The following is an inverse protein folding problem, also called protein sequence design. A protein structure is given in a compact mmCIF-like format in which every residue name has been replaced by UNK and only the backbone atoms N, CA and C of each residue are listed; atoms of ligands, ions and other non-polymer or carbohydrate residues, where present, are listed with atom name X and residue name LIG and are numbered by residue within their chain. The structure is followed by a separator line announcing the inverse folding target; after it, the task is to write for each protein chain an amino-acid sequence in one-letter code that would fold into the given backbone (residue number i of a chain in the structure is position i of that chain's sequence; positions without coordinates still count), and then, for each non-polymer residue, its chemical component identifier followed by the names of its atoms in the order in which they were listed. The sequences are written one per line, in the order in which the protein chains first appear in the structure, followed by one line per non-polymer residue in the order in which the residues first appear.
data_IF_517425134572
#
_entry.id   IF_517425134572
#
_cell.length_a   1.000
_cell.length_b   1.000
_cell.length_c   1.000
_cell.angle_alpha   90.00
_cell.angle_beta   90.00
_cell.angle_gamma   90.00
#
_symmetry.space_group_name_H-M   'P 1'
#
loop_
_entity.id
_entity.type
_entity.pdbx_description
1 polymer ?
#
# COMPACT_ATOMS: atom_id res chain seq x y z
N UNK A 1 -0.08 -15.23 16.20
CA UNK A 1 -0.50 -13.29 15.83
C UNK A 1 -1.71 -13.13 16.29
N UNK A 2 -2.02 -12.28 16.92
CA UNK A 2 -3.55 -11.65 17.47
C UNK A 2 -3.77 -10.53 16.27
N UNK A 3 -5.47 -10.84 15.70
CA UNK A 3 -6.21 -9.33 14.84
C UNK A 3 -6.28 -8.33 16.03
N UNK A 4 -5.43 -7.42 15.79
CA UNK A 4 -5.58 -6.06 16.59
C UNK A 4 -6.24 -4.79 15.59
N UNK A 5 -7.16 -4.07 15.79
CA UNK A 5 -7.87 -3.01 15.03
C UNK A 5 -8.23 -3.95 13.53
N UNK A 6 -9.20 -4.61 13.17
CA UNK A 6 -9.82 -4.97 12.46
C UNK A 6 -10.58 -4.30 11.68
N UNK A 7 -10.52 -3.65 10.53
CA UNK A 7 -11.25 -2.84 9.93
C UNK A 7 -11.85 -3.66 9.51
N UNK A 8 -13.35 -3.73 9.12
CA UNK A 8 -14.14 -4.45 7.95
C UNK A 8 -14.88 -3.73 6.86
N UNK A 9 -13.58 -2.33 6.76
CA UNK A 9 -14.43 -1.45 5.58
C UNK A 9 -14.84 -2.04 4.29
N UNK A 10 -15.67 -1.53 3.09
CA UNK A 10 -15.86 -2.35 2.01
C UNK A 10 -15.51 -1.46 1.20
N UNK A 11 -14.98 0.08 1.11
CA UNK A 11 -14.83 0.74 0.71
C UNK A 11 -13.07 1.53 0.43
N UNK A 12 -12.45 1.40 -0.53
CA UNK A 12 -11.26 2.26 -0.32
C UNK A 12 -11.04 3.42 0.45
N UNK A 13 -12.09 4.06 0.34
CA UNK A 13 -12.07 5.65 0.66
C UNK A 13 -11.99 5.74 2.37
N UNK A 14 -12.53 4.61 2.63
CA UNK A 14 -12.93 4.61 4.04
C UNK A 14 -11.37 4.11 4.83
N UNK A 15 -10.39 3.10 4.32
CA UNK A 15 -9.19 2.99 4.63
C UNK A 15 -8.66 3.90 4.55
N UNK A 16 -8.40 4.78 3.37
CA UNK A 16 -7.73 5.69 3.29
C UNK A 16 -7.49 7.03 4.17
N UNK A 17 -9.01 7.33 4.46
CA UNK A 17 -9.39 7.87 5.65
C UNK A 17 -8.85 7.82 7.34
N UNK A 18 -9.15 6.21 7.26
CA UNK A 18 -8.25 5.64 8.72
C UNK A 18 -6.82 5.91 8.60
N UNK A 19 -6.08 5.50 7.76
CA UNK A 19 -4.78 5.40 7.19
C UNK A 19 -4.53 7.46 7.49
N UNK A 20 -5.05 8.13 7.12
CA UNK A 20 -4.65 9.71 7.02
C UNK A 20 -4.24 10.02 8.82
N UNK A 21 -5.41 9.59 9.77
CA UNK A 21 -5.97 9.87 10.74
C UNK A 21 -4.37 9.07 11.59
N UNK A 22 -4.33 7.10 10.83
CA UNK A 22 -4.05 6.90 11.94
C UNK A 22 -1.89 6.40 11.71
N UNK A 23 -1.81 6.14 10.56
CA UNK A 23 -0.56 5.43 10.02
C UNK A 23 0.81 5.71 10.75
N UNK A 24 0.77 7.51 11.63
CA UNK A 24 1.70 7.37 12.58
C UNK A 24 1.48 7.32 13.72
N UNK A 25 0.24 6.59 14.45
CA UNK A 25 -0.33 5.88 16.04
C UNK A 25 -0.30 5.02 15.96
N UNK A 26 -0.73 4.29 14.87
CA UNK A 26 -0.94 3.13 15.18
C UNK A 26 -0.05 2.05 14.77
N UNK A 27 0.36 0.55 15.55
CA UNK A 27 1.61 -0.24 14.93
C UNK A 27 1.21 -1.19 13.61
N UNK A 28 0.24 -1.26 13.56
CA UNK A 28 -0.47 -2.29 12.46
C UNK A 28 -2.28 -2.17 12.73
N UNK A 29 -3.10 -2.24 11.80
CA UNK A 29 -4.00 -2.95 11.99
C UNK A 29 -4.50 -4.35 10.25
N UNK A 30 -5.76 -4.58 10.22
CA UNK A 30 -5.70 -5.33 10.04
C UNK A 30 -7.41 -4.96 8.74
N UNK A 31 -7.13 -5.34 7.76
CA UNK A 31 -8.31 -5.54 7.01
C UNK A 31 -9.01 -6.53 6.29
N UNK A 32 -10.38 -6.40 6.39
CA UNK A 32 -10.75 -7.71 5.92
C UNK A 32 -10.83 -7.43 3.90
N UNK A 33 -10.70 -8.44 3.81
CA UNK A 33 -10.38 -8.11 1.78
C UNK A 33 -10.83 -9.40 1.34
N UNK A 34 -10.53 -9.42 -0.03
CA UNK A 34 -10.74 -10.43 -0.60
C UNK A 34 -9.79 -10.71 -1.95
N UNK A 35 -9.16 -11.63 -2.35
CA UNK A 35 -8.19 -11.37 -3.38
C UNK A 35 -8.82 -11.60 -5.11
N UNK A 36 -10.34 -11.79 -4.73
CA UNK A 36 -11.14 -11.62 -6.06
C UNK A 36 -11.29 -10.38 -6.56
N UNK A 37 -11.26 -9.68 -7.63
CA UNK A 37 -11.68 -8.33 -8.03
C UNK A 37 -13.39 -8.31 -7.89
N UNK A 38 -13.83 -9.28 -7.73
CA UNK A 38 -15.31 -9.78 -7.41
C UNK A 38 -15.52 -10.37 -6.27
N UNK A 39 -15.47 -9.76 -4.88
CA UNK A 39 -15.34 -9.95 -3.64
C UNK A 39 -17.10 -11.03 -3.42
N UNK A 40 -16.67 -12.54 -2.82
CA UNK A 40 -18.18 -12.63 -2.37
C UNK A 40 -18.67 -12.46 -1.22
N UNK A 41 -18.19 -11.30 -0.51
CA UNK A 41 -18.48 -10.52 0.74
C UNK A 41 -18.16 -9.09 0.48
N UNK A 42 -18.59 -7.88 1.20
CA UNK A 42 -18.47 -7.15 1.56
C UNK A 42 -17.26 -6.69 1.64
N UNK A 43 -16.19 -6.33 0.90
CA UNK A 43 -14.86 -5.47 1.26
C UNK A 43 -14.11 -5.31 0.02
N UNK A 44 -13.21 -4.48 0.37
CA UNK A 44 -11.72 -3.82 -0.38
C UNK A 44 -11.14 -4.86 -1.01
N UNK A 45 -10.43 -5.26 -2.31
CA UNK A 45 -9.97 -5.98 -2.95
C UNK A 45 -8.28 -6.01 -2.71
N UNK A 46 -8.18 -6.86 -2.46
CA UNK A 46 -6.63 -7.05 -2.00
C UNK A 46 -5.83 -6.16 -2.45
N UNK A 47 -5.67 -5.88 -3.86
CA UNK A 47 -4.82 -4.55 -4.57
C UNK A 47 -5.01 -3.51 -3.80
N UNK A 48 -6.42 -3.14 -3.51
CA UNK A 48 -6.75 -1.28 -3.72
C UNK A 48 -6.06 -1.80 -2.17
N UNK A 49 -6.27 -2.49 -1.10
CA UNK A 49 -5.88 -2.65 0.41
C UNK A 49 -4.69 -2.23 0.49
N UNK A 50 -3.49 -2.82 -0.37
CA UNK A 50 -2.16 -2.69 -0.72
C UNK A 50 -1.72 -1.12 -1.10
N UNK A 51 -2.40 -0.89 -2.06
CA UNK A 51 -2.13 0.47 -2.93
C UNK A 51 -2.28 1.22 -1.57
N UNK A 52 -3.23 1.39 -0.90
CA UNK A 52 -3.38 2.13 0.10
C UNK A 52 -1.92 2.45 1.45
N UNK A 53 -2.29 1.01 1.91
CA UNK A 53 -1.21 0.81 2.79
C UNK A 53 0.35 1.65 1.91
N UNK A 54 0.62 1.60 0.71
CA UNK A 54 1.55 1.80 0.25
C UNK A 54 1.64 3.38 0.17
N UNK A 55 0.67 3.91 -0.14
CA UNK A 55 0.26 5.08 -0.12
C UNK A 55 0.62 6.49 1.63
N UNK A 56 0.68 5.74 2.40
CA UNK A 56 1.38 6.06 3.78
C UNK A 56 2.13 5.17 4.18
N UNK A 57 3.25 4.85 3.22
CA UNK A 57 4.43 4.23 3.59
C UNK A 57 4.17 2.76 4.70
N UNK A 58 3.32 2.31 4.89
CA UNK A 58 2.64 0.84 5.06
C UNK A 58 3.07 -0.07 4.08
N UNK A 59 3.04 -1.33 4.97
CA UNK A 59 2.92 -2.44 3.59
C UNK A 59 2.11 -3.69 3.71
N UNK A 60 1.99 -4.82 3.08
CA UNK A 60 1.16 -5.77 3.65
C UNK A 60 1.91 -6.94 4.27
N UNK A 61 1.85 -7.53 5.42
CA UNK A 61 1.96 -9.28 5.15
C UNK A 61 1.53 -9.96 5.55
N UNK A 62 0.90 -10.41 6.30
CA UNK A 62 0.41 -11.71 6.94
C UNK A 62 -1.23 -11.33 6.47
N UNK A 63 -2.01 -12.54 5.73
CA UNK A 63 -3.09 -12.64 5.06
C UNK A 63 -3.53 -13.69 6.36
N UNK A 64 -4.38 -13.96 6.48
CA UNK A 64 -5.51 -14.71 7.72
C UNK A 64 -7.09 -14.88 7.10
N UNK A 65 -7.45 -16.13 7.72
CA UNK A 65 -8.99 -16.47 7.40
C UNK A 65 -9.18 -16.50 8.96
N UNK A 66 -10.57 -15.57 8.65
CA UNK A 66 -11.53 -14.90 10.17
C UNK A 66 -12.29 -16.40 10.17
N UNK A 67 -12.50 -16.73 11.31
CA UNK A 67 -13.70 -17.86 11.47
C UNK A 67 -15.27 -18.05 10.87
N UNK A 68 -15.24 -16.73 10.38
CA UNK A 68 -16.63 -16.64 9.53
C UNK A 68 -16.24 -17.18 7.79
N UNK A 69 -14.69 -17.13 7.85
CA UNK A 69 -14.45 -17.63 6.29
C UNK A 69 -13.68 -16.56 5.55
N UNK A 70 -13.76 -15.23 6.48
CA UNK A 70 -13.16 -14.05 5.85
C UNK A 70 -11.85 -14.04 5.70
N UNK A 71 -11.41 -13.15 4.44
CA UNK A 71 -9.92 -13.05 4.50
C UNK A 71 -9.72 -11.81 5.17
N UNK A 72 -8.32 -11.66 6.16
CA UNK A 72 -7.89 -10.53 6.39
C UNK A 72 -6.50 -10.12 6.19
N UNK A 73 -6.05 -9.15 6.11
CA UNK A 73 -4.72 -8.91 5.62
C UNK A 73 -4.09 -7.63 6.53
N UNK A 74 -2.68 -7.97 7.39
CA UNK A 74 -2.38 -7.15 8.35
C UNK A 74 -1.59 -5.96 7.24
N UNK A 75 -1.66 -4.73 7.27
CA UNK A 75 -0.90 -3.71 7.55
C UNK A 75 0.30 -3.36 8.38
N UNK A 76 1.04 -2.48 8.22
CA UNK A 76 1.72 -2.11 9.45
C UNK A 76 3.16 -0.83 9.02
N UNK A 77 3.51 -0.29 9.19
CA UNK A 77 4.45 0.90 8.84
C UNK A 77 6.03 0.30 8.03
N UNK A 78 6.00 0.49 7.16
CA UNK A 78 7.87 -0.37 6.62
C UNK A 78 8.75 -0.07 7.65
N UNK A 79 9.77 -1.13 8.02
CA UNK A 79 10.86 -1.16 8.39
C UNK A 79 11.87 0.03 7.88
N UNK A 80 12.46 1.00 8.27
CA UNK A 80 13.50 1.27 7.76
C UNK A 80 14.15 0.31 7.50
N UNK A 81 15.58 0.33 6.75
CA UNK A 81 16.14 -0.18 6.22
C UNK A 81 15.67 -1.34 5.68
N UNK A 82 14.50 -1.80 5.73
CA UNK A 82 14.47 -3.09 5.26
C UNK A 82 13.82 -2.72 3.45
N UNK A 83 14.35 -4.05 2.60
CA UNK A 83 13.88 -3.66 1.05
C UNK A 83 12.70 -3.75 0.92
N UNK A 84 12.15 -2.85 -0.14
CA UNK A 84 10.56 -3.08 -0.87
C UNK A 84 11.31 -4.27 -2.03
N UNK A 85 10.21 -4.67 -2.23
CA UNK A 85 10.04 -5.92 -3.26
C UNK A 85 9.59 -5.06 -4.36
N UNK A 86 9.86 -5.93 -5.54
CA UNK A 86 10.13 -5.14 -7.00
C UNK A 86 8.89 -5.00 -7.36
N UNK A 87 7.87 -5.31 -6.83
CA UNK A 87 6.14 -5.35 -7.30
C UNK A 87 5.98 -4.46 -6.12
N UNK A 88 6.07 -3.93 -5.07
CA UNK A 88 5.99 -2.94 -4.36
C UNK A 88 6.23 -1.29 -5.07
N UNK A 89 7.68 -1.70 -5.68
CA UNK A 89 8.11 -0.77 -6.24
C UNK A 89 7.28 -0.16 -7.53
N UNK A 90 7.19 -0.59 -8.15
CA UNK A 90 6.02 -0.69 -9.48
C UNK A 90 4.91 -0.56 -8.69
N UNK A 91 4.59 -0.97 -7.50
CA UNK A 91 3.28 -0.13 -7.56
C UNK A 91 3.25 1.39 -7.08
N UNK A 92 4.38 1.45 -6.01
CA UNK A 92 4.37 2.50 -5.40
C UNK A 92 4.81 3.79 -6.77
N UNK A 93 5.68 3.62 -8.01
CA UNK A 93 5.89 4.59 -9.26
C UNK A 93 4.47 4.68 -9.68
N UNK A 94 3.63 3.46 -9.96
CA UNK A 94 1.96 3.96 -10.50
C UNK A 94 1.48 4.73 -9.61
N UNK A 95 1.50 4.52 -7.91
CA UNK A 95 0.54 5.47 -7.16
C UNK A 95 1.12 7.16 -7.52
N UNK A 96 2.47 6.94 -7.77
CA UNK A 96 3.08 8.58 -7.52
C UNK A 96 2.55 9.04 -9.41
N UNK A 97 2.76 8.57 -10.61
CA UNK A 97 1.77 8.78 -11.89
C UNK A 97 0.45 9.13 -11.95
N UNK A 98 -0.69 8.65 -10.80
CA UNK A 98 -1.82 8.83 -10.80
C UNK A 98 -1.73 9.83 -9.69
N UNK A 99 -0.98 10.47 -8.60
CA UNK A 99 -1.19 11.46 -7.96
C UNK A 99 -1.64 10.92 -6.55
N UNK A 100 -1.61 9.81 -6.27
CA UNK A 100 -2.09 8.79 -5.27
C UNK A 100 -1.29 9.41 -3.93
N UNK A 101 0.00 8.83 -4.10
CA UNK A 101 0.68 8.56 -2.83
C UNK A 101 0.66 10.41 -1.77
N UNK A 102 1.20 9.43 -1.05
CA UNK A 102 1.13 10.91 0.37
C UNK A 102 2.68 11.23 1.10
N UNK A 103 2.94 12.03 1.24
CA UNK A 103 4.55 12.44 1.69
C UNK A 103 4.73 11.56 2.72
N UNK A 104 4.06 11.19 3.57
CA UNK A 104 4.45 10.18 4.22
C UNK A 104 5.11 8.56 3.70
N UNK A 105 4.43 8.36 2.46
CA UNK A 105 4.68 7.12 1.56
C UNK A 105 5.61 7.62 0.81
N UNK A 106 5.83 8.47 0.06
CA UNK A 106 7.56 9.25 -0.87
C UNK A 106 8.51 9.10 0.32
N UNK A 107 8.63 9.61 1.78
CA UNK A 107 9.62 9.56 2.35
C UNK A 107 9.95 8.39 2.89
N UNK A 108 8.79 7.26 2.97
CA UNK A 108 9.16 5.91 2.79
C UNK A 108 9.80 5.05 2.43
N UNK A 109 9.36 5.65 1.37
CA UNK A 109 9.79 4.91 -0.30
C UNK A 109 10.98 5.30 -0.66
N UNK A 110 11.27 6.89 -1.21
CA UNK A 110 12.87 7.32 -0.85
C UNK A 110 13.94 7.10 0.01
N UNK A 111 13.67 7.22 1.42
CA UNK A 111 14.44 6.42 2.31
C UNK A 111 15.04 4.78 2.11
N UNK A 112 14.48 4.36 1.30
CA UNK A 112 14.93 2.45 1.40
C UNK A 112 15.22 2.40 -0.12
N UNK A 113 15.16 3.82 -1.19
CA UNK A 113 15.42 3.68 -2.23
C UNK A 113 16.26 4.87 -2.98
N UNK A 114 16.81 5.34 -3.88
CA UNK A 114 17.73 6.20 -4.06
C UNK A 114 17.46 6.56 -5.62
N UNK A 115 16.02 6.98 -6.09
CA UNK A 115 15.81 6.97 -7.23
C UNK A 115 15.47 8.67 -7.77
N UNK A 116 15.04 9.49 -9.19
CA UNK A 116 15.03 10.62 -8.52
C UNK A 116 13.13 9.99 -9.55
N UNK A 117 12.24 10.59 -8.92
CA UNK A 117 10.89 10.73 -8.74
C UNK A 117 10.60 11.93 -9.74
N UNK A 118 10.67 11.66 -11.46
CA UNK A 118 10.70 12.69 -12.21
C UNK A 118 9.25 12.97 -12.45
N UNK A 119 8.82 14.29 -12.17
CA UNK A 119 7.46 14.66 -11.95
C UNK A 119 6.88 14.70 -13.25
N UNK A 120 5.27 14.52 -13.24
CA UNK A 120 4.69 14.82 -14.75
C UNK A 120 4.67 16.36 -15.36
N UNK A 121 5.10 16.21 -16.41
CA UNK A 121 5.25 17.58 -16.95
C UNK A 121 6.87 18.12 -17.05
N UNK A 122 7.92 17.27 -16.47
CA UNK A 122 9.37 17.45 -16.61
C UNK A 122 9.36 17.08 -18.41
N UNK A 123 10.43 17.83 -18.41
CA UNK A 123 11.08 18.13 -19.83
C UNK A 123 12.40 16.54 -19.99
N UNK A 124 12.08 16.05 -19.13
CA UNK A 124 12.68 14.41 -19.16
C UNK A 124 11.99 13.42 -19.45
N UNK A 125 11.28 13.14 -20.36
CA UNK A 125 10.16 12.63 -21.13
C UNK A 125 10.94 11.42 -21.70
N UNK A 126 12.33 11.59 -22.26
CA UNK A 126 13.27 10.16 -22.74
C UNK A 126 14.23 9.70 -22.19
N UNK A 127 13.95 8.61 -22.24
CA UNK A 127 14.77 7.38 -21.61
C UNK A 127 15.31 7.19 -22.81
N UNK A 128 16.77 6.72 -23.17
CA UNK A 128 17.50 5.67 -24.63
C UNK A 128 17.14 4.80 -23.47
N UNK A 129 16.88 3.80 -24.75
CA UNK A 129 16.79 2.53 -25.06
C UNK A 129 17.82 2.25 -24.84
N UNK A 130 18.77 1.39 -24.06
CA UNK A 130 20.05 0.45 -24.36
C UNK A 130 20.02 -0.73 -23.68
N UNK A 131 19.48 -2.06 -24.09
CA UNK A 131 20.57 -2.99 -24.87
C UNK A 131 21.42 -3.17 -24.03
N UNK A 132 21.55 -4.43 -22.54
CA UNK A 132 22.47 -5.37 -22.93
C UNK A 132 21.32 -6.58 -22.48
#
# INVERSE_FOLDING_TARGET
MEIINLLDFTDRIELREWLKVNHNRVKSCWVVTSRSKQPTYECIPYIEVVEEALCFGWIDSTLKKLPDGCLAQRLSPHRKGSHWTELNKERCINLEDRGLMTDAGHQAFEKAYSYEIVPKGSLMEEKPHSLI
#
